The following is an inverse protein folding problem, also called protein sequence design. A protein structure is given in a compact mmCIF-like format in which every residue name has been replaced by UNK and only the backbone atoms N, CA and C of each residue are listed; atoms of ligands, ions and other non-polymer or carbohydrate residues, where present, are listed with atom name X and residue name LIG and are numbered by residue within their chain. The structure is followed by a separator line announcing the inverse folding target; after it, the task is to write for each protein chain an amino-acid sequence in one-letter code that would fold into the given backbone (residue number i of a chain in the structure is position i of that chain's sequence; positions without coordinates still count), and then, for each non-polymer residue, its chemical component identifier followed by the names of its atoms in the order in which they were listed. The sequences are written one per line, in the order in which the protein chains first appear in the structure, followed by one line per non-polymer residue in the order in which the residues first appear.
data_IF_911711472169
#
_entry.id   IF_911711472169
#
_cell.length_a   1.000
_cell.length_b   1.000
_cell.length_c   1.000
_cell.angle_alpha   90.00
_cell.angle_beta   90.00
_cell.angle_gamma   90.00
#
_symmetry.space_group_name_H-M   'P 1'
#
loop_
_entity.id
_entity.type
_entity.pdbx_description
1 polymer ?
#
# COMPACT_ATOMS: atom_id res chain seq x y z
N UNK A 1 -15.44 13.53 -22.19
CA UNK A 1 -15.03 13.72 -23.59
C UNK A 1 -14.05 12.12 -23.25
N UNK A 2 -14.25 11.21 -24.49
CA UNK A 2 -13.42 9.83 -24.89
C UNK A 2 -11.95 10.41 -24.96
N UNK A 3 -11.29 9.40 -24.86
CA UNK A 3 -10.17 9.62 -25.40
C UNK A 3 -9.88 9.61 -27.00
N UNK A 4 -10.82 8.86 -27.31
CA UNK A 4 -10.63 8.60 -28.84
C UNK A 4 -11.05 9.72 -29.73
N UNK A 5 -12.35 10.71 -28.74
CA UNK A 5 -12.41 12.26 -29.32
C UNK A 5 -11.57 13.19 -29.47
N UNK A 6 -10.78 12.81 -27.93
CA UNK A 6 -9.52 13.91 -28.23
C UNK A 6 -8.50 13.58 -29.42
N UNK A 7 -8.22 12.16 -29.37
CA UNK A 7 -7.32 11.62 -30.42
C UNK A 7 -7.95 12.14 -31.84
N UNK A 8 -8.89 12.23 -32.18
CA UNK A 8 -9.73 12.69 -33.37
C UNK A 8 -9.51 14.21 -33.53
N UNK A 9 -9.71 14.89 -32.95
CA UNK A 9 -9.36 16.28 -32.63
C UNK A 9 -8.65 16.30 -33.29
N UNK A 10 -7.26 16.09 -32.43
CA UNK A 10 -5.75 16.55 -32.74
C UNK A 10 -5.36 15.40 -34.16
N UNK A 11 -6.35 14.93 -34.81
CA UNK A 11 -5.94 14.53 -36.27
C UNK A 11 -4.58 12.84 -35.88
N UNK A 12 -4.48 12.49 -34.61
CA UNK A 12 -3.64 11.60 -34.54
C UNK A 12 -4.44 9.92 -34.27
N UNK A 13 -5.67 9.83 -34.36
CA UNK A 13 -6.40 8.58 -34.07
C UNK A 13 -5.78 8.05 -35.58
N UNK A 14 -6.09 8.52 -36.45
CA UNK A 14 -5.53 7.76 -37.44
C UNK A 14 -3.78 6.93 -37.69
N UNK A 15 -3.14 8.06 -37.08
CA UNK A 15 -1.52 7.61 -36.81
C UNK A 15 -1.35 6.40 -35.57
N UNK A 16 -2.67 6.78 -35.02
CA UNK A 16 -1.96 5.15 -33.71
C UNK A 16 -2.85 4.21 -34.06
N UNK A 17 -3.78 3.36 -35.55
CA UNK A 17 -3.90 2.57 -36.09
C UNK A 17 -5.40 2.52 -35.40
N UNK A 18 -6.23 3.39 -35.22
CA UNK A 18 -7.77 4.05 -35.43
C UNK A 18 -8.46 3.50 -33.92
N UNK A 19 -9.73 3.91 -33.92
CA UNK A 19 -10.67 3.40 -32.92
C UNK A 19 -10.72 1.87 -32.64
N UNK A 20 -10.48 1.20 -33.72
CA UNK A 20 -9.98 -0.30 -33.56
C UNK A 20 -8.96 -0.77 -31.90
N UNK A 21 -7.47 -0.36 -32.13
CA UNK A 21 -6.59 -0.87 -31.92
C UNK A 21 -6.59 0.13 -30.18
N UNK A 22 -7.52 1.11 -30.45
CA UNK A 22 -8.00 1.44 -28.66
C UNK A 22 -9.15 0.51 -28.15
N UNK A 23 -9.71 -0.21 -28.81
CA UNK A 23 -10.50 -1.25 -28.51
C UNK A 23 -9.89 -2.62 -27.80
N UNK A 24 -8.30 -3.04 -28.77
CA UNK A 24 -7.76 -4.10 -28.95
C UNK A 24 -6.88 -3.63 -27.74
N UNK A 25 -6.36 -2.67 -26.70
CA UNK A 25 -5.88 -2.21 -25.94
C UNK A 25 -6.47 -2.30 -24.55
N UNK A 26 -7.96 -2.07 -24.56
CA UNK A 26 -8.74 -2.34 -23.64
C UNK A 26 -9.12 -3.59 -23.22
N UNK A 27 -9.36 -4.59 -24.73
CA UNK A 27 -9.36 -6.22 -24.13
C UNK A 27 -8.03 -6.74 -24.12
N UNK A 28 -6.80 -6.12 -24.16
CA UNK A 28 -6.04 -7.25 -23.95
C UNK A 28 -5.42 -6.62 -22.35
N UNK A 29 -5.51 -5.63 -21.36
CA UNK A 29 -5.59 -5.40 -20.14
C UNK A 29 -6.70 -6.48 -19.33
N UNK A 30 -6.24 -7.22 -18.54
CA UNK A 30 -7.31 -8.46 -17.93
C UNK A 30 -8.15 -7.65 -16.56
N UNK A 31 -7.13 -6.74 -15.84
CA UNK A 31 -7.73 -6.38 -14.63
C UNK A 31 -6.80 -4.41 -14.59
N UNK A 32 -7.56 -3.67 -14.53
CA UNK A 32 -7.06 -2.17 -14.17
C UNK A 32 -6.12 -2.60 -12.40
N UNK A 33 -6.03 -3.57 -11.70
CA UNK A 33 -5.15 -3.52 -10.44
C UNK A 33 -4.09 -3.55 -10.71
N UNK A 34 -3.35 -3.90 -12.02
CA UNK A 34 -1.98 -4.60 -12.01
C UNK A 34 -1.50 -3.23 -12.82
N UNK A 35 -1.93 -2.08 -12.90
CA UNK A 35 -1.49 -1.10 -14.09
C UNK A 35 -0.82 -0.64 -13.54
N UNK A 36 -0.25 -0.85 -12.00
CA UNK A 36 1.18 -0.03 -11.67
C UNK A 36 2.91 -1.03 -11.85
N UNK A 37 1.60 -2.53 -12.06
CA UNK A 37 2.95 -3.31 -11.87
C UNK A 37 3.39 -3.09 -13.29
N UNK A 38 2.95 -2.88 -14.43
CA UNK A 38 3.24 -3.12 -16.18
C UNK A 38 3.70 -1.38 -16.20
N UNK A 39 3.22 -0.50 -15.66
CA UNK A 39 3.93 0.80 -15.20
C UNK A 39 5.52 0.66 -15.12
N UNK A 40 5.86 0.10 -14.16
CA UNK A 40 7.00 -0.52 -13.47
C UNK A 40 7.76 -0.68 -14.34
N UNK A 41 7.67 -2.01 -15.05
CA UNK A 41 7.74 -2.97 -16.57
C UNK A 41 8.36 -1.95 -17.71
N UNK A 42 7.61 -0.67 -17.77
CA UNK A 42 7.75 0.18 -18.81
C UNK A 42 8.59 0.87 -18.44
N UNK A 43 8.33 1.21 -16.94
CA UNK A 43 9.53 2.40 -16.66
C UNK A 43 11.18 2.00 -17.03
N UNK A 44 11.42 0.42 -16.18
CA UNK A 44 12.09 -0.38 -16.28
C UNK A 44 13.14 -0.41 -17.73
N UNK A 45 12.78 -0.35 -18.49
CA UNK A 45 13.00 -0.74 -20.16
C UNK A 45 12.76 0.61 -20.54
N UNK A 46 12.37 1.67 -20.27
CA UNK A 46 12.94 3.04 -20.80
C UNK A 46 13.91 3.79 -19.84
N UNK A 47 14.13 3.40 -18.46
CA UNK A 47 15.56 3.42 -18.18
C UNK A 47 16.91 2.95 -18.90
N UNK A 48 16.92 1.94 -19.43
CA UNK A 48 17.39 0.40 -19.80
C UNK A 48 18.01 1.22 -20.97
N UNK A 49 16.90 1.48 -22.21
CA UNK A 49 17.07 2.68 -23.24
C UNK A 49 17.53 4.06 -22.87
N UNK A 50 17.54 4.64 -22.08
CA UNK A 50 18.09 6.19 -21.92
C UNK A 50 19.76 5.61 -21.45
N UNK A 51 20.04 4.84 -20.67
CA UNK A 51 21.68 4.49 -20.11
C UNK A 51 21.55 4.04 -21.88
N UNK A 52 21.31 3.12 -23.06
CA UNK A 52 22.22 2.68 -24.01
C UNK A 52 22.54 4.27 -24.84
N UNK A 53 21.56 4.93 -24.72
CA UNK A 53 21.69 6.39 -25.46
C UNK A 53 22.72 6.83 -25.15
N UNK A 54 22.54 7.40 -23.48
CA UNK A 54 23.68 8.11 -23.31
C UNK A 54 25.02 7.25 -23.06
N UNK A 55 25.48 5.82 -23.09
CA UNK A 55 26.56 5.20 -23.41
C UNK A 55 26.81 6.13 -24.68
N UNK A 56 25.90 6.02 -25.90
CA UNK A 56 26.53 6.25 -27.26
C UNK A 56 26.58 7.84 -27.06
N UNK A 57 26.37 8.39 -26.88
CA UNK A 57 26.90 9.75 -26.59
C UNK A 57 28.24 9.89 -26.30
N UNK A 58 28.37 9.09 -25.30
CA UNK A 58 29.76 8.91 -24.12
C UNK A 58 30.94 8.82 -25.69
N UNK A 59 30.75 7.65 -26.41
CA UNK A 59 31.21 7.41 -26.96
C UNK A 59 31.55 8.44 -28.12
N UNK A 60 30.65 8.71 -28.80
CA UNK A 60 30.69 10.14 -29.79
C UNK A 60 31.86 10.95 -28.88
N UNK A 61 31.41 11.32 -27.72
CA UNK A 61 32.39 12.20 -27.20
C UNK A 61 33.79 12.24 -27.59
N UNK A 62 34.08 11.16 -26.83
CA UNK A 62 35.30 10.28 -27.07
C UNK A 62 36.06 10.31 -28.64
N UNK A 63 35.29 10.46 -29.46
CA UNK A 63 35.76 10.02 -30.95
C UNK A 63 36.25 12.28 -31.69
N UNK A 64 34.83 12.85 -30.84
CA UNK A 64 34.97 14.48 -30.74
C UNK A 64 36.09 14.82 -30.17
N UNK A 65 36.47 14.20 -29.19
CA UNK A 65 38.13 14.52 -28.32
C UNK A 65 39.27 14.47 -29.36
N UNK A 66 39.30 13.76 -30.13
CA UNK A 66 40.54 13.48 -30.82
C UNK A 66 40.73 14.80 -31.99
N UNK A 67 40.40 15.90 -31.90
CA UNK A 67 40.52 16.88 -33.24
C UNK A 67 40.66 17.81 -32.13
N UNK A 68 41.22 18.00 -31.04
CA UNK A 68 41.74 18.70 -30.28
C UNK A 68 40.51 20.22 -29.14
N UNK A 69 39.50 19.01 -28.65
CA UNK A 69 38.80 19.55 -28.04
C UNK A 69 39.28 19.50 -26.41
N UNK A 70 39.31 20.38 -25.29
CA UNK A 70 39.27 20.05 -24.02
C UNK A 70 39.13 18.62 -23.42
N UNK A 71 40.24 17.97 -22.91
CA UNK A 71 39.99 16.63 -22.49
C UNK A 71 39.01 16.72 -21.17
N UNK A 72 39.16 17.69 -20.36
CA UNK A 72 38.20 17.81 -18.85
C UNK A 72 37.04 18.32 -19.37
N UNK A 73 36.67 19.03 -20.41
CA UNK A 73 35.07 19.49 -20.86
C UNK A 73 34.65 17.66 -21.53
N UNK A 74 35.21 17.13 -22.48
CA UNK A 74 34.55 15.94 -22.40
C UNK A 74 33.95 15.13 -21.37
N UNK A 75 34.87 15.03 -20.30
CA UNK A 75 34.75 14.04 -19.29
C UNK A 75 33.38 14.73 -18.20
N UNK A 76 33.34 16.33 -18.35
CA UNK A 76 32.38 16.78 -17.50
C UNK A 76 31.10 16.32 -18.34
N UNK A 77 31.03 16.97 -19.55
CA UNK A 77 30.02 16.36 -20.39
C UNK A 77 29.49 14.81 -20.33
N UNK A 78 30.14 13.88 -20.62
CA UNK A 78 30.16 12.51 -19.95
C UNK A 78 29.53 12.10 -18.59
N UNK A 79 30.02 12.97 -17.65
CA UNK A 79 29.63 13.03 -16.29
C UNK A 79 28.31 13.17 -16.13
N UNK A 80 27.94 14.82 -16.78
CA UNK A 80 26.19 15.30 -16.71
C UNK A 80 25.56 14.22 -17.66
N UNK A 81 25.72 13.61 -18.42
CA UNK A 81 24.84 12.81 -19.46
C UNK A 81 24.25 10.99 -18.13
N UNK A 82 25.12 10.72 -17.41
CA UNK A 82 25.26 9.45 -17.04
C UNK A 82 24.22 10.07 -15.39
N UNK A 83 24.80 11.24 -15.04
CA UNK A 83 23.84 11.40 -14.13
C UNK A 83 22.54 11.95 -14.39
N UNK A 84 22.10 12.57 -15.45
CA UNK A 84 20.65 12.81 -15.75
C UNK A 84 20.23 11.24 -15.98
N UNK A 85 20.64 10.37 -16.48
CA UNK A 85 20.03 8.68 -16.40
C UNK A 85 19.65 8.72 -15.20
N UNK A 86 20.90 8.73 -13.97
CA UNK A 86 20.39 8.15 -12.66
C UNK A 86 19.06 9.11 -12.14
N UNK A 87 19.01 10.30 -12.06
CA UNK A 87 18.94 11.56 -10.89
C UNK A 87 17.21 11.24 -11.05
N UNK A 88 16.08 10.86 -12.03
CA UNK A 88 15.02 10.89 -12.07
C UNK A 88 14.45 9.87 -11.19
N UNK A 89 14.81 8.80 -9.91
CA UNK A 89 14.40 8.06 -9.53
C UNK A 89 13.87 8.30 -8.00
N UNK A 90 14.32 9.95 -8.05
CA UNK A 90 14.53 10.30 -6.42
C UNK A 90 13.53 11.04 -6.07
N UNK A 91 12.91 11.29 -7.09
CA UNK A 91 11.54 12.34 -7.16
C UNK A 91 10.64 12.03 -6.43
N UNK A 92 10.36 10.42 -5.63
CA UNK A 92 9.01 10.36 -5.47
C UNK A 92 8.72 10.31 -3.53
N UNK A 93 10.29 10.69 -2.78
CA UNK A 93 10.13 10.21 -1.41
C UNK A 93 10.35 11.50 -0.58
N UNK A 94 10.50 12.71 -1.32
CA UNK A 94 10.61 13.88 -0.13
C UNK A 94 9.41 14.62 0.06
N UNK A 95 8.48 14.16 1.72
CA UNK A 95 7.52 15.31 2.14
C UNK A 95 8.14 16.46 2.74
N UNK A 96 7.85 17.78 2.72
CA UNK A 96 8.67 18.45 3.25
C UNK A 96 7.72 18.31 5.10
N UNK A 97 9.06 18.61 5.53
CA UNK A 97 8.98 18.31 7.46
C UNK A 97 7.54 19.27 7.49
N UNK A 98 7.37 20.13 7.18
CA UNK A 98 6.27 21.53 7.15
C UNK A 98 4.72 20.56 6.78
N UNK A 99 4.53 20.02 5.99
CA UNK A 99 3.46 19.23 5.96
C UNK A 99 3.35 17.77 6.52
N UNK A 100 4.80 17.49 7.86
CA UNK A 100 3.92 16.32 8.50
C UNK A 100 4.00 17.37 10.15
N UNK A 101 3.85 18.56 9.86
CA UNK A 101 4.41 18.85 11.73
C UNK A 101 2.98 19.14 11.34
N UNK A 102 1.76 20.14 10.81
CA UNK A 102 0.97 20.59 11.20
C UNK A 102 0.13 19.29 11.55
N UNK A 103 -0.19 18.33 10.94
CA UNK A 103 -1.23 17.00 11.49
C UNK A 103 -0.84 16.74 12.67
N UNK A 104 0.46 16.40 12.94
CA UNK A 104 1.04 16.16 13.93
C UNK A 104 0.94 17.05 15.36
N UNK A 105 1.07 18.31 14.98
CA UNK A 105 0.48 19.29 16.37
C UNK A 105 -1.13 19.68 16.18
N UNK A 106 -2.03 19.01 15.12
CA UNK A 106 -3.27 19.31 15.46
C UNK A 106 -3.85 17.69 16.15
N UNK A 107 -2.87 16.63 16.01
CA UNK A 107 -3.30 15.49 17.05
C UNK A 107 -2.80 15.79 18.03
N UNK A 108 -1.87 16.44 18.42
CA UNK A 108 -1.73 17.10 19.97
C UNK A 108 -2.38 17.66 20.58
N UNK A 109 -3.19 18.41 19.64
CA UNK A 109 -4.04 19.78 20.36
C UNK A 109 -5.10 18.90 20.65
N UNK A 110 -6.09 17.82 19.77
CA UNK A 110 -6.77 17.56 19.51
C UNK A 110 -6.65 16.05 21.12
N UNK A 111 -5.34 16.23 21.31
CA UNK A 111 -5.35 15.11 22.80
C UNK A 111 -5.46 15.37 23.93
N UNK A 112 -4.76 17.06 23.56
CA UNK A 112 -4.76 18.27 24.85
C UNK A 112 -6.08 18.56 25.16
N UNK A 113 -7.34 18.86 24.32
CA UNK A 113 -8.52 19.48 24.23
C UNK A 113 -9.60 18.54 25.08
N UNK A 114 -9.21 17.06 25.05
CA UNK A 114 -9.76 16.05 25.38
C UNK A 114 -9.98 15.25 26.66
N UNK A 115 -8.83 16.20 27.46
CA UNK A 115 -8.37 16.05 28.70
C UNK A 115 -6.56 15.04 28.78
N UNK A 116 -5.81 15.03 27.84
CA UNK A 116 -4.41 14.78 28.03
C UNK A 116 -4.40 13.32 27.34
N UNK A 117 -5.51 12.23 27.14
CA UNK A 117 -5.34 11.19 27.04
C UNK A 117 -6.37 10.47 25.51
N UNK A 118 -5.61 10.34 24.85
CA UNK A 118 -5.99 10.25 22.97
C UNK A 118 -6.91 8.94 23.06
N UNK A 119 -7.95 9.38 23.53
CA UNK A 119 -9.20 7.94 23.20
C UNK A 119 -9.21 7.83 22.05
N UNK A 120 -9.11 6.94 21.52
CA UNK A 120 -9.51 5.72 20.75
C UNK A 120 -10.55 5.03 20.88
N UNK A 121 -11.54 3.87 19.71
CA UNK A 121 -12.70 3.49 20.20
C UNK A 121 -12.39 2.24 21.10
N UNK A 122 -12.90 2.51 22.31
CA UNK A 122 -12.83 1.90 23.51
C UNK A 122 -13.40 0.66 23.62
N UNK A 123 -12.54 -0.54 23.99
CA UNK A 123 -12.78 -1.98 23.84
C UNK A 123 -14.27 -2.52 24.27
N UNK A 124 -14.23 -1.72 25.53
CA UNK A 124 -15.46 -2.33 26.80
C UNK A 124 -14.97 -3.00 27.26
N UNK A 125 -13.28 -3.24 27.30
CA UNK A 125 -12.86 -3.86 28.64
C UNK A 125 -12.01 -3.08 29.52
N UNK A 126 -12.45 -2.69 30.42
CA UNK A 126 -11.57 -1.44 31.51
C UNK A 126 -10.19 -1.75 31.33
N UNK A 127 -9.76 -3.02 32.05
CA UNK A 127 -8.56 -2.73 32.23
C UNK A 127 -7.38 -2.96 30.58
N UNK A 128 -8.38 -3.32 29.58
CA UNK A 128 -7.68 -3.05 28.11
C UNK A 128 -7.33 -2.03 27.68
N UNK A 129 -8.64 -0.96 27.55
CA UNK A 129 -8.86 0.27 28.07
C UNK A 129 -7.71 1.46 28.38
N UNK A 130 -7.81 1.13 29.89
CA UNK A 130 -6.97 1.76 30.57
C UNK A 130 -5.29 1.68 30.10
N UNK A 131 -5.20 0.37 29.38
CA UNK A 131 -3.59 -0.14 29.05
C UNK A 131 -3.48 0.58 27.41
N UNK A 132 -4.37 0.30 26.62
CA UNK A 132 -4.27 0.69 25.54
C UNK A 132 -5.03 2.30 25.17
N UNK A 133 -5.75 2.39 26.39
CA UNK A 133 -6.22 3.83 25.48
C UNK A 133 -7.24 4.08 24.39
N UNK A 134 -8.04 2.74 24.03
CA UNK A 134 -8.67 2.35 22.90
C UNK A 134 -7.96 2.26 21.98
N UNK A 135 -8.89 1.80 20.59
CA UNK A 135 -8.09 1.44 19.48
C UNK A 135 -7.93 2.83 19.07
N UNK A 136 -6.96 2.86 18.36
CA UNK A 136 -6.54 4.18 17.51
C UNK A 136 -7.05 3.93 15.45
N UNK A 137 -7.49 4.83 14.65
CA UNK A 137 -7.29 4.53 13.81
C UNK A 137 -5.96 4.90 13.16
N UNK A 138 -5.89 3.98 12.06
CA UNK A 138 -4.69 3.44 11.50
C UNK A 138 -3.52 2.48 11.93
N UNK A 139 -3.63 1.93 13.24
CA UNK A 139 -3.60 0.70 14.12
C UNK A 139 -3.59 -0.49 13.22
N UNK A 140 -2.92 -1.65 13.06
CA UNK A 140 -3.05 -2.55 12.52
C UNK A 140 -2.73 -3.67 13.86
N UNK A 141 -3.64 -4.23 14.81
CA UNK A 141 -4.02 -4.47 15.73
C UNK A 141 -4.04 -5.91 15.52
N UNK A 142 -2.54 -6.81 15.92
CA UNK A 142 -2.89 -8.25 16.12
C UNK A 142 -3.20 -9.02 17.48
N UNK A 143 -4.12 -9.58 17.62
CA UNK A 143 -4.70 -11.07 19.18
C UNK A 143 -4.06 -12.02 18.85
N UNK A 144 -2.69 -12.39 19.28
CA UNK A 144 -2.50 -13.81 19.14
C UNK A 144 -2.53 -14.77 20.40
N UNK A 145 -2.90 -15.88 19.95
CA UNK A 145 -3.23 -17.26 21.02
C UNK A 145 -2.47 -17.99 20.79
N UNK A 146 -2.09 -19.00 21.71
CA UNK A 146 -2.16 -20.66 21.81
C UNK A 146 -3.43 -20.90 21.26
N UNK A 147 -3.23 -21.99 20.51
CA UNK A 147 -4.66 -22.80 20.45
C UNK A 147 -5.07 -23.43 21.62
N UNK A 148 -6.51 -23.31 21.78
CA UNK A 148 -7.15 -23.47 23.44
C UNK A 148 -7.43 -22.33 24.16
N UNK A 149 -6.57 -21.25 24.09
CA UNK A 149 -6.07 -20.26 25.34
C UNK A 149 -7.51 -19.19 24.90
N UNK A 150 -8.94 -19.28 24.04
CA UNK A 150 -9.43 -18.64 24.09
C UNK A 150 -9.79 -17.20 23.21
N UNK A 151 -8.78 -16.97 22.12
CA UNK A 151 -9.08 -15.63 21.21
C UNK A 151 -10.35 -15.28 21.24
N UNK A 152 -10.20 -14.40 20.95
CA UNK A 152 -11.93 -13.85 20.63
C UNK A 152 -12.06 -14.23 19.22
N UNK A 153 -13.32 -15.07 19.06
CA UNK A 153 -13.78 -15.33 17.37
C UNK A 153 -14.79 -14.32 17.48
N UNK A 154 -15.25 -14.00 16.11
CA UNK A 154 -16.09 -13.25 15.71
C UNK A 154 -17.31 -13.83 15.73
N UNK A 155 -18.43 -12.80 16.34
CA UNK A 155 -19.29 -12.71 16.91
C UNK A 155 -20.95 -13.99 16.20
N UNK A 156 -20.37 -13.69 14.63
CA UNK A 156 -21.22 -14.68 13.91
C UNK A 156 -20.82 -16.29 13.83
N UNK A 157 -19.48 -16.03 14.43
CA UNK A 157 -18.46 -17.71 14.60
C UNK A 157 -19.43 -18.80 15.00
N UNK A 158 -19.72 -20.09 14.06
CA UNK A 158 -20.93 -20.91 14.75
C UNK A 158 -20.13 -21.47 15.76
N UNK A 159 -20.72 -21.71 16.73
CA UNK A 159 -20.14 -23.10 18.19
C UNK A 159 -20.88 -23.63 18.12
N UNK A 160 -20.66 -25.06 18.05
CA UNK A 160 -21.41 -26.47 18.24
C UNK A 160 -22.21 -26.65 19.68
N UNK A 161 -23.49 -27.14 19.84
CA UNK A 161 -24.34 -27.13 21.00
C UNK A 161 -24.37 -28.46 21.24
N UNK A 162 -24.49 -29.04 22.25
CA UNK A 162 -25.66 -30.27 22.41
C UNK A 162 -27.04 -30.45 21.37
N UNK A 163 -27.22 -29.20 21.23
CA UNK A 163 -28.96 -29.26 19.95
C UNK A 163 -28.96 -28.68 19.09
N UNK A 164 -27.41 -28.26 18.63
CA UNK A 164 -27.33 -28.12 17.69
C UNK A 164 -25.66 -27.05 17.26
N UNK A 165 -26.10 -25.59 16.66
CA UNK A 165 -25.42 -24.91 16.42
C UNK A 165 -25.87 -23.57 16.95
N UNK A 166 -24.78 -22.51 17.82
CA UNK A 166 -25.18 -21.01 18.37
C UNK A 166 -24.08 -20.17 17.43
N UNK A 167 -24.65 -19.29 17.83
CA UNK A 167 -23.41 -17.98 17.24
C UNK A 167 -22.45 -17.74 18.45
N UNK A 168 -21.41 -16.99 18.34
CA UNK A 168 -20.38 -16.66 19.49
C UNK A 168 -21.41 -15.28 20.32
N UNK A 169 -22.25 -14.66 19.21
CA UNK A 169 -22.93 -13.34 19.78
C UNK A 169 -23.81 -13.73 20.39
N UNK A 170 -24.47 -15.09 20.75
CA UNK A 170 -25.78 -15.39 21.21
C UNK A 170 -25.10 -16.04 22.45
N UNK A 171 -24.16 -16.65 22.75
CA UNK A 171 -23.62 -17.34 24.35
C UNK A 171 -24.18 -16.88 25.25
N UNK A 172 -24.43 -16.89 25.95
CA UNK A 172 -24.58 -16.75 27.55
C UNK A 172 -23.82 -17.56 28.43
N UNK A 173 -23.60 -17.38 29.89
CA UNK A 173 -23.01 -17.39 30.71
C UNK A 173 -23.96 -18.73 31.09
N UNK A 174 -23.26 -19.79 31.47
CA UNK A 174 -24.30 -21.15 31.71
C UNK A 174 -24.50 -22.55 30.45
N UNK A 175 -24.74 -21.49 29.11
CA UNK A 175 -24.92 -22.28 27.90
C UNK A 175 -23.57 -23.28 28.21
N UNK A 176 -24.27 -24.60 27.78
CA UNK A 176 -23.69 -25.81 27.23
C UNK A 176 -23.18 -25.50 25.50
N UNK A 177 -21.61 -25.89 25.58
CA UNK A 177 -21.19 -25.50 24.28
C UNK A 177 -20.28 -27.30 24.52
N UNK A 178 -19.93 -27.82 22.95
CA UNK A 178 -19.19 -29.06 22.54
C UNK A 178 -17.70 -28.56 22.38
N UNK A 179 -17.06 -29.16 23.14
CA UNK A 179 -15.31 -28.83 23.25
C UNK A 179 -15.03 -29.78 22.05
N UNK A 180 -13.54 -29.66 21.63
CA UNK A 180 -13.11 -30.16 20.60
C UNK A 180 -12.76 -31.57 21.06
N UNK A 181 -13.08 -32.20 22.22
CA UNK A 181 -12.79 -33.68 22.34
C UNK A 181 -14.77 -34.43 22.75
N UNK A 182 -15.22 -33.31 22.10
CA UNK A 182 -16.16 -33.48 22.09
C UNK A 182 -17.80 -34.02 23.35
N UNK A 183 -16.67 -33.66 24.15
CA UNK A 183 -17.39 -33.26 25.72
C UNK A 183 -18.34 -31.90 26.08
N UNK A 184 -19.45 -32.12 26.79
CA UNK A 184 -19.92 -30.74 27.17
C UNK A 184 -19.29 -29.95 27.90
N UNK A 185 -19.28 -28.74 28.07
CA UNK A 185 -18.49 -27.68 29.01
C UNK A 185 -19.58 -26.63 29.31
N UNK A 186 -19.54 -26.48 30.15
CA UNK A 186 -20.78 -24.93 30.83
C UNK A 186 -19.41 -23.60 30.21
N UNK A 187 -20.02 -22.55 29.21
CA UNK A 187 -19.56 -21.80 29.08
C UNK A 187 -19.49 -20.64 30.59
N UNK A 188 -18.23 -20.25 30.46
CA UNK A 188 -17.70 -19.25 32.24
C UNK A 188 -18.68 -19.24 33.21
N UNK A 189 -18.28 -19.23 34.27
CA UNK A 189 -16.94 -19.74 35.04
C UNK A 189 -16.94 -21.11 35.48
N UNK A 190 -15.29 -21.83 35.89
CA UNK A 190 -15.48 -23.06 36.27
C UNK A 190 -16.08 -23.37 38.27
N UNK A 191 -16.59 -24.80 38.01
CA UNK A 191 -17.12 -24.78 39.35
C UNK A 191 -15.67 -24.63 40.66
N UNK A 192 -15.91 -23.94 41.61
CA UNK A 192 -14.89 -24.09 42.80
C UNK A 192 -14.60 -25.43 43.82
#
# INVERSE_FOLDING_TARGET
MTVAAELDRRGLLRRIGGAPYLHTLISTVPTAANAGYYAGIVAEKALLRRLVEAGTRVVQYGYAGAEGADVAEIVDRAQAEIYDVADRRLSEDFVPLEDLLQPTMDEIDAIASHGGIARGVPTGFTDLDEVTNGLHPGQMVIIAARPGMGKALALDTPLPTPAGWTTMGDVAVGDELLAADGQRRGWWPPPR
#
